data_IF_968901874971
#
_entry.id   IF_968901874971
#
_cell.length_a   1.000
_cell.length_b   1.000
_cell.length_c   1.000
_cell.angle_alpha   90.00
_cell.angle_beta   90.00
_cell.angle_gamma   90.00
#
_symmetry.space_group_name_H-M   'P 1'
#
loop_
_entity.id
_entity.type
_entity.pdbx_description
1 polymer ?
#
# COMPACT_ATOMS: atom_id res chain seq x y z
N UNK A 1 24.06 10.76 25.20
CA UNK A 1 23.96 11.63 26.26
C UNK A 1 23.20 12.53 25.57
N UNK A 2 21.31 12.45 26.42
CA UNK A 2 20.62 13.28 26.94
C UNK A 2 19.77 14.42 25.60
N UNK A 3 20.28 14.01 23.96
CA UNK A 3 19.48 14.50 23.46
C UNK A 3 17.99 14.71 23.31
N UNK A 4 17.25 15.25 23.46
CA UNK A 4 15.66 15.13 23.25
C UNK A 4 15.08 14.67 22.40
N UNK A 5 14.33 13.74 22.36
CA UNK A 5 14.23 12.55 21.36
C UNK A 5 13.14 13.29 20.35
N UNK A 6 13.65 13.71 19.07
CA UNK A 6 12.80 13.64 17.94
C UNK A 6 12.08 15.10 17.68
N UNK A 7 12.78 16.04 17.44
CA UNK A 7 12.77 17.21 16.91
C UNK A 7 13.44 18.01 16.22
N UNK A 8 13.15 17.89 14.93
CA UNK A 8 14.49 18.62 14.22
C UNK A 8 13.73 20.30 14.32
N UNK A 9 14.62 20.53 15.01
CA UNK A 9 14.87 22.22 15.36
C UNK A 9 16.08 23.07 14.10
N UNK A 10 14.93 22.81 13.14
CA UNK A 10 15.65 24.03 12.17
C UNK A 10 14.48 24.68 11.32
N UNK A 11 15.07 25.98 11.31
CA UNK A 11 14.30 26.78 10.79
C UNK A 11 14.29 26.59 8.91
N UNK A 12 15.43 26.07 8.79
CA UNK A 12 15.82 25.68 6.70
C UNK A 12 15.52 24.43 6.45
N UNK A 13 15.13 23.66 5.78
CA UNK A 13 14.71 23.03 4.87
C UNK A 13 16.35 22.11 5.70
N UNK A 14 16.40 20.73 5.67
CA UNK A 14 17.71 20.22 5.72
C UNK A 14 17.05 18.49 5.56
N UNK A 15 18.38 17.27 5.12
CA UNK A 15 18.80 16.41 5.04
C UNK A 15 18.91 15.60 6.49
N UNK A 16 17.81 14.86 6.85
CA UNK A 16 18.16 14.08 8.30
C UNK A 16 18.57 12.95 8.16
N UNK A 17 19.73 13.28 8.98
CA UNK A 17 20.81 11.85 9.03
C UNK A 17 20.34 11.43 10.64
N UNK A 18 20.33 9.96 10.69
CA UNK A 18 20.14 8.97 11.89
C UNK A 18 20.78 7.49 11.83
N UNK A 19 20.99 7.33 12.80
CA UNK A 19 21.58 5.84 12.77
C UNK A 19 20.37 4.52 12.23
N UNK A 20 18.68 4.97 13.08
CA UNK A 20 17.56 4.27 12.48
C UNK A 20 16.81 5.65 12.97
N UNK A 21 15.08 5.29 12.10
CA UNK A 21 14.24 5.97 12.25
C UNK A 21 13.06 5.50 13.05
N UNK A 22 12.55 5.31 14.45
CA UNK A 22 11.58 4.75 14.90
C UNK A 22 10.12 5.26 14.21
N UNK A 23 9.71 4.48 14.03
CA UNK A 23 8.03 5.33 14.17
C UNK A 23 7.73 6.33 14.72
N UNK A 24 7.78 6.38 16.11
CA UNK A 24 7.35 7.11 16.85
C UNK A 24 8.45 8.66 16.82
N UNK A 25 9.71 8.73 16.47
CA UNK A 25 10.22 9.89 16.17
C UNK A 25 9.63 10.48 14.94
N UNK A 26 9.19 9.92 13.84
CA UNK A 26 8.56 10.02 12.54
C UNK A 26 7.53 11.09 12.53
N UNK A 27 6.48 10.56 13.58
CA UNK A 27 5.18 11.47 14.17
C UNK A 27 5.56 12.98 14.12
N UNK A 28 6.29 12.84 14.96
CA UNK A 28 7.02 14.54 15.61
C UNK A 28 7.99 15.27 14.29
N UNK A 29 8.16 14.68 13.48
CA UNK A 29 8.49 15.36 12.24
C UNK A 29 7.79 16.91 11.16
N UNK A 30 8.58 17.86 11.44
CA UNK A 30 8.16 18.65 10.56
C UNK A 30 8.29 18.28 9.28
N UNK A 31 7.55 17.85 8.26
CA UNK A 31 7.81 17.18 6.86
C UNK A 31 7.88 18.57 5.81
N UNK A 32 7.87 19.22 5.70
CA UNK A 32 7.68 20.62 4.98
C UNK A 32 9.40 21.12 4.96
N UNK A 33 10.35 20.51 6.36
CA UNK A 33 11.54 21.45 6.57
C UNK A 33 12.25 20.24 6.21
N UNK A 34 12.02 18.55 5.99
CA UNK A 34 12.51 16.97 5.98
C UNK A 34 12.76 17.07 4.13
N UNK A 35 13.86 17.57 3.75
CA UNK A 35 14.43 17.53 2.17
C UNK A 35 14.89 15.72 1.89
N UNK A 36 15.24 15.20 2.42
CA UNK A 36 15.56 13.78 2.64
C UNK A 36 15.94 12.96 4.01
N UNK A 37 15.86 11.78 3.78
CA UNK A 37 16.38 10.96 4.85
C UNK A 37 17.75 10.25 4.39
N UNK A 38 18.43 9.67 5.42
CA UNK A 38 19.74 8.91 5.29
C UNK A 38 20.44 8.52 6.57
N UNK A 39 19.89 7.38 6.41
CA UNK A 39 20.21 5.95 7.57
C UNK A 39 21.22 5.29 7.26
N UNK A 40 21.90 4.85 8.76
CA UNK A 40 22.80 3.69 8.80
C UNK A 40 22.28 2.58 8.38
N UNK A 41 21.57 2.49 9.69
CA UNK A 41 20.49 0.50 9.50
C UNK A 41 19.21 0.65 8.89
N UNK A 42 18.35 -0.32 8.26
CA UNK A 42 17.31 -0.17 7.87
C UNK A 42 17.53 -0.88 6.38
N UNK A 43 16.68 -1.47 5.72
CA UNK A 43 16.26 -1.99 4.57
C UNK A 43 15.55 -1.10 3.46
N UNK A 44 15.31 -1.51 2.21
CA UNK A 44 14.07 -0.64 1.58
C UNK A 44 12.94 -0.76 1.71
N UNK A 45 12.43 -1.87 2.66
CA UNK A 45 11.49 -1.81 3.35
C UNK A 45 11.19 -1.58 4.80
N UNK A 46 12.34 -0.86 5.16
CA UNK A 46 12.07 -0.46 6.44
C UNK A 46 10.73 0.78 6.50
N UNK A 47 10.82 0.88 7.80
CA UNK A 47 9.81 1.83 8.25
C UNK A 47 9.76 3.33 7.35
N UNK A 48 11.05 3.80 7.66
CA UNK A 48 11.80 4.84 6.98
C UNK A 48 11.88 5.06 5.64
N UNK A 49 11.73 4.07 4.78
CA UNK A 49 11.80 3.61 3.42
C UNK A 49 10.33 4.30 2.68
N UNK A 50 9.50 3.59 3.75
CA UNK A 50 7.91 3.67 3.38
C UNK A 50 8.03 5.03 3.37
N UNK A 51 8.08 5.61 4.68
CA UNK A 51 7.79 7.38 5.33
C UNK A 51 8.33 8.14 4.06
N UNK A 52 9.32 7.76 3.56
CA UNK A 52 10.09 8.67 2.35
C UNK A 52 9.22 8.54 0.98
N UNK A 53 8.60 7.10 1.06
CA UNK A 53 8.11 6.97 -0.53
C UNK A 53 6.76 7.74 -0.13
N UNK A 54 6.16 7.94 0.97
CA UNK A 54 4.89 8.59 1.14
C UNK A 54 4.76 9.93 1.09
N UNK A 55 5.99 10.39 1.58
CA UNK A 55 6.32 12.27 1.27
C UNK A 55 7.08 12.22 0.06
N UNK A 56 7.33 11.61 -0.66
CA UNK A 56 7.75 11.80 -2.14
C UNK A 56 9.35 12.13 -1.57
N UNK A 57 10.25 11.74 -0.63
CA UNK A 57 11.54 12.31 -1.12
C UNK A 57 12.52 11.37 -1.39
N UNK A 58 13.72 11.60 -1.51
CA UNK A 58 14.60 10.83 -1.83
C UNK A 58 15.18 10.28 -0.44
N UNK A 59 15.58 9.05 -0.24
CA UNK A 59 15.95 8.28 1.25
C UNK A 59 17.53 7.28 0.87
N UNK A 60 18.36 7.36 1.65
CA UNK A 60 19.17 6.39 1.84
C UNK A 60 19.24 5.89 2.93
N UNK A 61 19.67 4.26 2.71
CA UNK A 61 19.44 3.36 3.74
C UNK A 61 20.41 2.47 3.87
N UNK A 62 21.27 1.76 4.82
CA UNK A 62 22.47 1.05 4.99
C UNK A 62 23.56 1.64 4.37
N UNK A 63 23.35 3.18 4.31
CA UNK A 63 24.95 4.02 4.44
C UNK A 63 25.97 4.16 5.34
N UNK A 64 27.22 4.09 5.29
CA UNK A 64 28.37 4.31 6.12
C UNK A 64 28.26 5.77 6.46
N UNK A 65 27.78 6.29 7.74
CA UNK A 65 28.30 7.73 8.05
C UNK A 65 29.35 8.19 8.35
N UNK A 66 29.95 9.16 7.92
CA UNK A 66 30.74 10.01 8.76
C UNK A 66 30.69 10.76 10.10
N UNK A 67 31.24 10.93 10.94
CA UNK A 67 31.49 11.81 12.34
C UNK A 67 31.30 13.05 11.72
N UNK A 68 30.52 14.00 12.43
CA UNK A 68 30.54 15.43 12.18
C UNK A 68 29.38 15.72 11.07
N UNK A 69 28.51 15.09 10.83
CA UNK A 69 27.69 15.96 9.43
C UNK A 69 26.71 17.10 9.79
N UNK A 70 26.61 17.15 11.26
CA UNK A 70 25.86 18.08 11.95
C UNK A 70 25.98 19.92 11.31
N UNK A 71 24.82 20.19 9.98
CA UNK A 71 25.69 21.52 9.74
C UNK A 71 25.98 21.34 8.25
N UNK A 72 26.76 20.49 7.66
CA UNK A 72 27.60 20.35 6.77
C UNK A 72 25.91 20.24 5.49
N UNK A 73 26.91 20.62 4.31
CA UNK A 73 26.10 20.75 2.81
C UNK A 73 26.41 19.47 2.33
N UNK A 74 25.08 18.86 2.21
CA UNK A 74 25.02 17.61 1.28
C UNK A 74 24.37 17.54 0.36
N UNK A 75 24.46 16.37 -0.62
CA UNK A 75 23.37 15.92 -1.47
C UNK A 75 23.00 15.02 -1.47
N UNK A 76 22.22 14.43 -1.52
CA UNK A 76 21.51 12.99 -1.43
C UNK A 76 20.73 12.72 -3.16
N UNK A 77 21.41 11.90 -3.76
CA UNK A 77 20.83 10.98 -5.34
C UNK A 77 19.77 10.00 -4.75
N UNK A 78 18.98 9.87 -4.64
CA UNK A 78 17.79 8.61 -4.35
C UNK A 78 17.82 7.66 -5.55
N UNK A 79 17.90 8.52 -6.75
CA UNK A 79 18.34 7.23 -8.25
C UNK A 79 19.50 6.49 -8.03
N UNK A 80 20.52 7.19 -8.12
CA UNK A 80 22.03 6.45 -7.63
C UNK A 80 22.22 5.78 -6.59
N UNK A 81 21.95 5.74 -5.63
CA UNK A 81 21.92 5.68 -4.55
C UNK A 81 23.60 6.42 -3.49
N UNK A 82 23.61 7.67 -3.93
CA UNK A 82 24.67 8.24 -3.50
C UNK A 82 24.44 9.36 -2.63
N UNK A 83 25.43 9.37 -1.28
CA UNK A 83 25.38 10.69 -0.78
C UNK A 83 26.61 11.54 -0.63
N UNK A 84 26.67 12.60 -0.93
CA UNK A 84 27.69 13.64 -1.70
C UNK A 84 27.94 14.43 -0.70
N UNK A 85 29.30 14.71 -0.01
CA UNK A 85 29.69 15.46 0.92
C UNK A 85 30.63 16.21 0.59
N UNK A 86 30.81 17.35 0.74
CA UNK A 86 31.84 18.42 0.22
C UNK A 86 32.03 18.78 -1.41
N UNK A 87 30.88 19.00 -1.74
CA UNK A 87 30.94 18.77 -3.50
C UNK A 87 31.55 19.79 -4.07
N UNK A 88 32.02 20.05 -5.06
CA UNK A 88 32.17 21.09 -5.67
C UNK A 88 31.42 21.39 -6.19
N UNK A 89 32.23 23.03 -6.79
CA UNK A 89 31.15 24.06 -7.62
C UNK A 89 30.10 22.75 -9.45
N UNK A 90 30.87 22.21 -9.73
CA UNK A 90 30.57 21.81 -11.10
C UNK A 90 29.74 20.37 -10.78
N UNK A 91 29.94 19.75 -9.48
CA UNK A 91 28.96 18.60 -8.94
C UNK A 91 27.50 19.42 -8.46
N UNK A 92 27.88 20.74 -7.43
CA UNK A 92 27.00 20.98 -6.76
C UNK A 92 25.78 22.05 -7.83
N UNK A 93 26.15 22.55 -10.05
CA UNK A 93 25.43 23.06 -10.60
C UNK A 93 24.60 21.92 -10.96
N UNK A 94 25.57 20.77 -11.23
CA UNK A 94 24.82 19.22 -12.20
C UNK A 94 23.61 19.30 -11.50
N UNK A 95 23.71 19.20 -9.94
CA UNK A 95 22.94 18.49 -9.15
C UNK A 95 21.87 19.38 -9.14
N UNK A 96 21.84 20.97 -8.96
CA UNK A 96 21.13 21.90 -9.12
C UNK A 96 19.98 21.44 -10.05
N UNK A 97 20.78 21.31 -11.37
CA UNK A 97 20.33 21.67 -12.67
C UNK A 97 19.15 20.27 -12.55
N UNK A 98 19.56 19.50 -12.33
CA UNK A 98 19.14 17.91 -12.49
C UNK A 98 17.37 17.85 -11.32
N UNK A 99 17.90 18.79 -9.87
CA UNK A 99 16.90 18.83 -9.52
C UNK A 99 15.87 19.85 -10.23
N UNK A 100 15.83 21.08 -10.67
CA UNK A 100 14.92 21.91 -11.36
C UNK A 100 14.56 21.11 -12.82
N UNK A 101 15.12 20.34 -13.03
CA UNK A 101 13.98 19.26 -14.28
C UNK A 101 13.47 18.34 -13.62
N UNK A 102 13.85 17.93 -12.27
CA UNK A 102 12.77 17.06 -11.90
C UNK A 102 11.68 18.27 -11.25
N UNK A 103 11.67 18.96 -10.54
CA UNK A 103 10.70 20.13 -10.63
C UNK A 103 9.49 20.16 -11.37
N UNK A 104 10.11 20.61 -12.51
CA UNK A 104 9.58 20.78 -13.93
C UNK A 104 8.80 19.41 -14.44
N UNK A 105 9.40 18.69 -14.39
CA UNK A 105 8.60 17.40 -14.79
C UNK A 105 7.30 17.09 -13.64
N UNK A 106 7.60 17.41 -12.22
CA UNK A 106 6.19 17.17 -11.73
C UNK A 106 5.47 18.09 -12.06
N UNK A 107 5.82 19.25 -12.32
CA UNK A 107 4.76 20.50 -12.98
C UNK A 107 3.76 19.70 -13.45
N UNK A 108 4.74 19.70 -14.65
CA UNK A 108 3.90 19.43 -16.48
C UNK A 108 3.28 17.57 -15.41
N UNK A 109 3.11 17.06 -14.37
CA UNK A 109 2.38 16.04 -14.09
C UNK A 109 1.26 16.57 -13.38
N UNK A 110 1.51 17.39 -13.06
CA UNK A 110 0.25 18.11 -12.09
C UNK A 110 -1.14 18.82 -13.70
N UNK A 111 -0.70 19.03 -15.02
CA UNK A 111 -1.65 18.82 -15.79
C UNK A 111 -2.31 17.63 -16.05
N UNK A 112 -2.09 16.52 -15.32
CA UNK A 112 -3.07 15.45 -15.97
C UNK A 112 -4.25 15.28 -14.91
N UNK A 113 -3.95 16.14 -13.95
CA UNK A 113 -5.19 16.15 -12.73
C UNK A 113 -6.72 16.59 -13.58
N UNK A 114 -7.19 15.44 -13.53
CA UNK A 114 -9.02 15.67 -13.97
C UNK A 114 -8.96 15.11 -15.12
N UNK A 115 -7.67 14.31 -16.05
CA UNK A 115 -7.72 13.83 -17.48
C UNK A 115 -8.09 11.99 -16.90
N UNK A 116 -8.60 11.94 -17.65
CA UNK A 116 -9.39 10.34 -17.54
C UNK A 116 -7.69 9.42 -17.82
N UNK A 117 -7.78 8.37 -17.41
CA UNK A 117 -6.57 7.27 -17.47
C UNK A 117 -7.26 6.56 -18.28
N UNK A 118 -6.33 6.35 -19.67
CA UNK A 118 -6.65 5.69 -21.31
C UNK A 118 -5.68 5.77 -21.83
N UNK A 119 -5.35 4.90 -22.52
CA UNK A 119 -4.78 4.17 -23.45
C UNK A 119 -4.85 5.39 -24.59
N UNK A 120 -3.85 5.29 -26.19
CA UNK A 120 -4.20 6.33 -26.70
C UNK A 120 -5.10 5.55 -27.42
N UNK A 121 -5.52 4.19 -27.64
CA UNK A 121 -6.51 3.15 -28.32
C UNK A 121 -7.73 3.59 -27.51
N UNK A 122 -8.08 4.49 -26.22
CA UNK A 122 -9.31 4.61 -25.78
C UNK A 122 -9.40 3.28 -24.16
N UNK A 123 -8.55 2.67 -24.07
CA UNK A 123 -8.63 1.63 -23.12
C UNK A 123 -9.08 2.39 -21.39
N UNK A 124 -10.23 2.64 -20.95
CA UNK A 124 -9.78 2.69 -19.61
C UNK A 124 -9.55 2.07 -18.58
N UNK A 125 -8.30 2.07 -17.50
CA UNK A 125 -7.64 1.63 -16.56
C UNK A 125 -8.20 2.58 -15.23
N UNK A 126 -8.62 1.70 -14.23
CA UNK A 126 -8.85 2.37 -13.19
C UNK A 126 -7.77 2.29 -12.24
N UNK A 127 -7.37 3.69 -11.94
CA UNK A 127 -5.93 3.92 -11.22
C UNK A 127 -6.39 4.56 -9.83
N UNK A 128 -6.43 3.85 -9.21
CA UNK A 128 -6.25 3.57 -7.72
C UNK A 128 -5.66 4.09 -7.02
N UNK A 129 -5.42 4.52 -5.28
CA UNK A 129 -4.69 4.89 -4.48
C UNK A 129 -4.60 3.80 -3.14
N UNK A 130 -2.91 3.52 -2.76
CA UNK A 130 -3.07 2.30 -1.58
C UNK A 130 -2.32 3.57 -0.16
N UNK A 131 -3.36 3.46 0.35
CA UNK A 131 -3.16 4.46 1.65
C UNK A 131 -3.34 3.35 3.60
N UNK A 132 -2.61 3.45 4.17
CA UNK A 132 -1.99 2.61 5.26
C UNK A 132 -2.99 3.39 6.63
N UNK A 133 -3.71 4.82 6.47
CA UNK A 133 -3.72 5.77 7.61
C UNK A 133 -4.24 6.92 6.91
N UNK A 134 -5.54 7.71 7.99
CA UNK A 134 -5.82 8.49 7.43
C UNK A 134 -5.31 10.02 6.91
N UNK A 135 -4.07 10.18 7.65
CA UNK A 135 -2.86 11.54 7.15
C UNK A 135 -2.43 11.08 5.47
N UNK A 136 -3.24 9.80 4.81
CA UNK A 136 -2.79 9.82 3.47
C UNK A 136 -4.04 10.26 2.60
N UNK A 137 -5.42 10.54 2.79
CA UNK A 137 -6.16 10.72 2.22
C UNK A 137 -5.97 12.12 1.37
N UNK A 138 -5.29 13.25 2.32
CA UNK A 138 -5.07 14.83 1.68
C UNK A 138 -3.79 14.24 0.21
N UNK A 139 -3.29 13.49 0.42
CA UNK A 139 -2.33 12.99 -0.37
C UNK A 139 -2.99 12.06 -2.01
N UNK A 140 -4.38 11.20 -1.53
CA UNK A 140 -4.94 11.06 -2.38
C UNK A 140 -5.64 11.82 -3.70
N UNK A 141 -6.51 12.48 -2.58
CA UNK A 141 -7.12 13.59 -3.19
C UNK A 141 -6.13 14.52 -3.92
N UNK A 142 -4.89 15.08 -3.56
CA UNK A 142 -4.16 15.88 -4.19
C UNK A 142 -3.52 15.28 -5.95
N UNK A 143 -3.25 13.91 -5.56
CA UNK A 143 -3.00 13.40 -6.61
C UNK A 143 -3.72 12.69 -7.39
N UNK A 144 -5.36 13.33 -7.66
CA UNK A 144 -5.91 13.16 -8.34
C UNK A 144 -6.21 11.53 -8.51
N UNK A 145 -6.18 10.50 -7.44
CA UNK A 145 -6.87 8.82 -7.63
C UNK A 145 -8.10 8.99 -8.10
N UNK A 146 -8.74 8.03 -8.84
CA UNK A 146 -9.50 7.82 -8.96
C UNK A 146 -10.87 7.13 -8.03
N UNK A 147 -9.55 6.08 -7.44
CA UNK A 147 -10.47 6.02 -5.84
C UNK A 147 -9.18 5.36 -4.75
N UNK A 148 -9.61 4.42 -4.07
CA UNK A 148 -8.53 3.85 -3.08
C UNK A 148 -8.64 2.65 -3.55
N UNK A 149 -7.82 1.62 -4.08
CA UNK A 149 -7.52 0.42 -4.49
C UNK A 149 -7.40 -0.41 -3.03
N UNK A 150 -6.45 0.02 -2.18
CA UNK A 150 -6.34 -0.59 -1.28
C UNK A 150 -6.50 0.40 0.55
N UNK A 151 -7.27 0.00 0.97
CA UNK A 151 -7.46 0.42 2.63
C UNK A 151 -6.91 -0.33 3.39
N UNK A 152 -5.33 -0.24 3.54
CA UNK A 152 -5.07 -1.32 4.72
C UNK A 152 -5.50 -1.05 6.22
N UNK A 153 -6.57 -1.67 7.06
CA UNK A 153 -7.16 -1.27 7.94
C UNK A 153 -6.63 -1.63 9.18
N UNK A 154 -5.12 -2.16 9.08
CA UNK A 154 -4.34 -2.92 10.23
C UNK A 154 -4.21 -1.65 11.65
N UNK A 155 -4.09 -0.06 10.92
CA UNK A 155 -3.75 0.89 11.67
C UNK A 155 -4.72 1.32 12.96
N UNK A 156 -6.15 0.91 12.64
CA UNK A 156 -7.15 0.78 13.56
C UNK A 156 -6.22 -0.19 14.65
N UNK A 157 -6.22 -1.10 14.42
CA UNK A 157 -5.24 -1.87 15.63
C UNK A 157 -4.29 -2.12 16.32
N UNK A 158 -2.92 -1.63 14.83
CA UNK A 158 -2.20 -1.68 15.46
C UNK A 158 -2.12 0.14 16.91
N UNK A 159 -2.90 1.08 16.35
CA UNK A 159 -2.57 1.97 17.09
C UNK A 159 -3.80 2.31 17.94
N UNK A 160 -4.22 1.49 18.34
CA UNK A 160 -5.21 0.98 19.81
C UNK A 160 -4.90 0.48 20.76
N UNK A 161 -4.98 0.63 22.08
CA UNK A 161 -4.80 -0.70 23.45
C UNK A 161 -5.53 -1.45 23.21
N UNK A 162 -7.11 -1.81 22.84
CA UNK A 162 -8.26 -2.75 22.78
C UNK A 162 -7.66 -2.95 21.31
N UNK A 163 -9.17 -4.13 20.97
CA UNK A 163 -9.73 -3.99 20.31
C UNK A 163 -10.63 -2.44 19.72
N UNK A 164 -10.54 -2.35 18.07
CA UNK A 164 -11.17 -1.53 18.02
C UNK A 164 -12.87 -1.71 18.02
N UNK A 165 -13.76 -0.67 18.93
CA UNK A 165 -15.12 -0.97 18.51
C UNK A 165 -15.72 -0.92 17.50
N UNK A 166 -16.89 -1.74 17.13
CA UNK A 166 -17.34 -1.16 15.59
C UNK A 166 -17.51 0.37 15.37
N UNK A 167 -18.30 1.19 16.47
CA UNK A 167 -18.49 2.44 16.50
C UNK A 167 -17.29 3.22 16.09
N UNK A 168 -15.94 2.62 16.55
CA UNK A 168 -14.83 3.23 16.50
C UNK A 168 -14.33 3.08 14.81
N UNK A 169 -14.66 2.12 14.30
CA UNK A 169 -14.21 1.57 12.69
C UNK A 169 -14.85 2.37 11.75
N UNK A 170 -16.71 2.13 12.39
CA UNK A 170 -17.29 2.96 11.23
C UNK A 170 -16.87 4.03 11.05
N UNK A 171 -16.90 5.06 12.19
CA UNK A 171 -16.43 6.85 12.14
C UNK A 171 -16.02 6.73 11.22
N UNK A 172 -14.49 6.02 10.85
CA UNK A 172 -12.98 5.65 10.07
C UNK A 172 -13.43 5.84 9.01
N UNK A 173 -14.57 4.66 8.22
CA UNK A 173 -15.01 4.18 7.17
C UNK A 173 -15.21 4.95 6.81
N UNK A 174 -16.92 5.35 7.05
CA UNK A 174 -17.92 6.59 7.09
C UNK A 174 -17.05 7.92 6.43
N UNK A 175 -16.17 8.64 7.02
CA UNK A 175 -14.97 9.91 6.72
C UNK A 175 -14.11 9.40 5.61
N UNK A 176 -14.14 8.38 5.40
CA UNK A 176 -12.94 8.17 4.03
C UNK A 176 -13.83 7.65 3.16
N UNK A 177 -15.15 6.94 3.29
CA UNK A 177 -16.22 6.63 1.75
C UNK A 177 -16.83 8.64 2.02
N UNK A 178 -17.37 9.42 2.50
CA UNK A 178 -17.36 10.72 2.12
C UNK A 178 -16.26 11.43 1.39
N UNK A 179 -14.98 11.03 2.49
CA UNK A 179 -14.29 12.02 1.75
C UNK A 179 -13.72 11.46 0.29
N UNK A 180 -14.29 10.86 -0.33
CA UNK A 180 -13.70 10.35 -1.64
C UNK A 180 -15.08 10.36 -2.63
N UNK A 181 -15.88 11.21 -2.00
CA UNK A 181 -16.89 11.80 -2.71
C UNK A 181 -17.70 10.54 -3.90
N UNK A 182 -18.15 9.35 -3.89
CA UNK A 182 -19.06 8.48 -4.55
C UNK A 182 -17.35 7.99 -4.96
N UNK A 183 -16.40 7.94 -5.29
CA UNK A 183 -15.47 7.23 -6.02
C UNK A 183 -14.62 6.04 -4.67
N UNK A 184 -14.72 4.98 -5.53
CA UNK A 184 -14.39 3.26 -4.83
C UNK A 184 -13.68 3.64 -3.69
N UNK A 185 -13.77 3.39 -2.93
CA UNK A 185 -12.94 2.88 -1.47
C UNK A 185 -12.79 1.21 -1.36
N UNK A 186 -12.00 0.29 -1.58
CA UNK A 186 -12.13 -0.96 -1.18
C UNK A 186 -10.97 -1.32 0.01
N UNK A 187 -11.47 -1.88 1.33
CA UNK A 187 -11.30 -1.71 2.45
C UNK A 187 -10.99 -3.21 2.27
N UNK A 188 -9.73 -3.55 3.11
CA UNK A 188 -9.32 -4.39 3.15
C UNK A 188 -9.32 -4.85 4.63
N UNK A 189 -9.55 -6.33 4.74
CA UNK A 189 -10.35 -6.95 6.44
C UNK A 189 -8.53 -7.11 7.37
N UNK A 190 -8.89 -7.35 7.88
CA UNK A 190 -7.81 -7.33 8.94
C UNK A 190 -6.57 -8.15 8.77
N UNK A 191 -5.65 -7.78 8.08
CA UNK A 191 -4.37 -8.36 8.04
C UNK A 191 -3.00 -8.12 8.92
N UNK A 192 -2.91 -9.21 9.90
CA UNK A 192 -2.53 -8.99 11.00
C UNK A 192 -1.61 -10.67 11.53
N UNK A 193 -0.23 -10.48 11.99
CA UNK A 193 -0.38 -12.23 11.92
C UNK A 193 1.17 -11.80 13.04
N UNK A 194 1.65 -12.66 13.68
CA UNK A 194 2.64 -12.46 15.14
C UNK A 194 3.81 -12.52 14.70
N UNK A 195 4.41 -11.53 13.65
CA UNK A 195 4.91 -10.04 13.53
C UNK A 195 4.85 -9.07 13.95
N UNK A 196 3.31 -8.91 14.23
CA UNK A 196 3.09 -7.30 14.72
C UNK A 196 2.96 -7.87 16.40
N UNK A 197 3.05 -6.94 17.37
CA UNK A 197 2.75 -6.50 18.78
C UNK A 197 1.79 -5.98 19.01
N UNK A 198 0.45 -6.98 18.83
CA UNK A 198 -0.96 -6.36 19.54
C UNK A 198 -1.33 -7.50 20.66
N UNK A 199 -1.05 -6.69 21.50
CA UNK A 199 -1.26 -7.64 22.57
C UNK A 199 -2.14 -7.98 23.22
N UNK A 200 -3.72 -7.39 22.87
CA UNK A 200 -4.76 -7.82 23.25
C UNK A 200 -5.37 -9.05 21.95
N UNK A 201 -4.69 -9.29 20.75
CA UNK A 201 -4.89 -10.19 19.93
C UNK A 201 -4.56 -11.74 20.31
N UNK A 202 -3.59 -11.21 21.40
CA UNK A 202 -2.78 -12.58 22.15
C UNK A 202 -2.41 -13.66 21.05
N UNK A 203 -1.75 -12.99 20.40
CA UNK A 203 -1.05 -13.62 19.66
C UNK A 203 0.43 -14.38 19.97
N UNK A 204 0.36 -15.62 19.73
CA UNK A 204 1.69 -16.46 20.24
C UNK A 204 2.37 -16.71 18.97
N UNK A 205 3.94 -16.10 19.85
CA UNK A 205 5.09 -15.99 19.24
C UNK A 205 5.19 -17.44 17.81
N UNK A 206 5.65 -16.95 16.77
CA UNK A 206 6.01 -17.93 15.67
C UNK A 206 7.28 -17.73 14.85
N UNK A 207 7.82 -18.80 14.09
CA UNK A 207 8.82 -18.83 13.83
C UNK A 207 9.00 -18.57 12.38
N UNK A 208 8.02 -18.69 11.61
CA UNK A 208 7.47 -18.30 10.28
C UNK A 208 6.35 -17.50 10.33
N UNK A 209 6.31 -15.95 11.23
CA UNK A 209 4.69 -15.34 10.87
C UNK A 209 4.18 -15.05 9.70
N UNK A 210 4.85 -14.95 8.41
CA UNK A 210 4.39 -14.96 7.33
C UNK A 210 3.41 -16.21 6.79
N UNK A 211 3.86 -17.70 7.09
CA UNK A 211 3.47 -18.44 6.76
C UNK A 211 2.07 -19.01 8.16
N UNK A 212 2.31 -18.31 8.86
CA UNK A 212 1.06 -18.83 10.29
C UNK A 212 0.08 -18.17 10.23
N UNK A 213 -0.43 -18.43 11.73
CA UNK A 213 -1.51 -17.88 12.09
C UNK A 213 -2.14 -16.14 12.07
N UNK A 214 -2.28 -15.87 10.83
CA UNK A 214 -2.97 -14.43 10.35
C UNK A 214 -3.70 -14.23 9.54
N UNK A 215 -4.51 -12.96 9.02
CA UNK A 215 -5.21 -12.39 8.35
C UNK A 215 -6.42 -13.20 8.60
N UNK A 216 -6.99 -13.59 7.50
CA UNK A 216 -8.22 -14.08 7.62
C UNK A 216 -8.21 -15.32 8.17
N UNK A 217 -7.00 -16.29 8.34
CA UNK A 217 -6.99 -17.16 9.44
C UNK A 217 -7.57 -16.65 10.76
N UNK A 218 -6.85 -15.89 11.26
CA UNK A 218 -7.71 -15.35 12.50
C UNK A 218 -9.18 -14.61 12.46
N UNK A 219 -9.67 -14.07 11.34
CA UNK A 219 -10.90 -13.73 11.02
C UNK A 219 -11.95 -14.69 11.48
N UNK A 220 -11.37 -15.86 10.43
CA UNK A 220 -12.51 -17.35 10.49
C UNK A 220 -12.65 -18.16 11.58
N UNK A 221 -11.47 -17.66 12.39
CA UNK A 221 -11.09 -18.49 14.14
C UNK A 221 -12.05 -17.69 14.92
N UNK A 222 -11.68 -16.22 14.38
CA UNK A 222 -12.67 -15.53 15.47
C UNK A 222 -13.22 -14.74 15.06
N UNK A 223 -14.66 -15.59 14.80
CA UNK A 223 -15.88 -14.67 14.20
C UNK A 223 -16.47 -13.59 14.25
N UNK A 224 -16.66 -13.48 15.94
CA UNK A 224 -17.12 -11.95 16.94
C UNK A 224 -15.84 -10.97 16.15
N UNK A 225 -14.67 -10.73 16.50
CA UNK A 225 -14.00 -9.99 15.84
C UNK A 225 -14.03 -9.54 14.31
N UNK A 226 -13.86 -10.92 13.71
CA UNK A 226 -14.53 -9.99 12.11
C UNK A 226 -16.14 -9.43 11.82
N UNK A 227 -16.90 -10.23 12.26
CA UNK A 227 -18.11 -9.23 11.91
C UNK A 227 -18.25 -8.08 12.57
N UNK A 228 -17.91 -7.74 13.78
CA UNK A 228 -17.21 -6.58 14.28
C UNK A 228 -16.56 -5.50 13.07
N UNK A 229 -15.77 -5.98 12.35
CA UNK A 229 -15.38 -5.12 11.31
C UNK A 229 -15.93 -5.30 10.39
N UNK A 230 -16.79 -6.24 9.96
CA UNK A 230 -17.78 -6.25 8.63
C UNK A 230 -19.18 -5.84 9.03
N UNK A 231 -19.50 -5.40 9.92
CA UNK A 231 -20.68 -4.52 10.31
C UNK A 231 -20.48 -3.00 10.09
N UNK A 232 -18.94 -2.47 10.79
CA UNK A 232 -18.76 -1.16 10.18
C UNK A 232 -18.55 -0.84 9.18
N UNK A 233 -17.67 -1.65 8.13
CA UNK A 233 -17.23 -1.41 7.02
C UNK A 233 -19.14 -1.27 6.06
N UNK A 234 -20.17 -1.91 6.57
CA UNK A 234 -21.42 -2.57 5.93
C UNK A 234 -21.74 -1.20 5.93
N UNK A 235 -21.92 -0.59 7.59
CA UNK A 235 -22.78 0.36 7.87
C UNK A 235 -22.48 1.93 7.08
N UNK A 236 -20.83 1.70 6.95
CA UNK A 236 -20.42 2.89 5.94
C UNK A 236 -20.71 2.31 4.40
N UNK A 237 -20.59 1.86 3.75
CA UNK A 237 -21.38 2.08 2.63
C UNK A 237 -22.50 2.26 1.75
N UNK A 238 -23.78 2.73 3.14
CA UNK A 238 -24.71 3.44 3.20
C UNK A 238 -24.10 4.89 2.49
N UNK A 239 -22.83 5.63 2.53
CA UNK A 239 -21.98 6.68 3.00
C UNK A 239 -21.66 6.96 1.50
N UNK A 240 -21.36 6.02 0.97
CA UNK A 240 -20.16 5.77 -0.32
C UNK A 240 -19.99 4.61 -0.56
N UNK A 241 -18.91 4.63 -1.87
CA UNK A 241 -19.12 3.55 -3.03
C UNK A 241 -17.84 2.44 -2.10
N UNK A 242 -18.22 1.35 -1.12
CA UNK A 242 -17.44 0.54 -0.97
C UNK A 242 -17.12 -0.82 -1.34
N UNK A 243 -15.69 -1.60 -1.36
CA UNK A 243 -15.54 -2.65 -1.67
C UNK A 243 -14.64 -3.32 -0.57
N UNK A 244 -14.99 -4.50 -0.55
CA UNK A 244 -14.48 -5.36 1.00
C UNK A 244 -13.38 -6.28 0.25
N UNK A 245 -12.05 -6.34 0.31
CA UNK A 245 -11.21 -7.72 0.08
C UNK A 245 -10.45 -7.93 1.48
N UNK A 246 -11.00 -9.65 1.04
CA UNK A 246 -9.80 -10.60 2.12
C UNK A 246 -8.81 -10.77 1.82
N UNK A 247 -7.79 -10.97 2.68
CA UNK A 247 -6.27 -11.13 2.44
C UNK A 247 -6.24 -12.90 2.84
N UNK A 248 -5.09 -13.29 2.14
CA UNK A 248 -4.44 -14.12 2.72
C UNK A 248 -5.59 -15.59 2.14
N UNK A 249 -6.08 -15.50 1.21
CA UNK A 249 -6.45 -16.45 0.79
C UNK A 249 -5.53 -17.48 -0.28
N UNK A 250 -6.33 -19.06 0.50
CA UNK A 250 -5.67 -20.23 -0.33
C UNK A 250 -6.52 -21.03 -0.60
N UNK A 251 -7.87 -20.91 -0.44
CA UNK A 251 -9.06 -22.07 -0.97
C UNK A 251 -10.18 -21.52 -0.44
N UNK A 252 -11.28 -22.17 -1.79
CA UNK A 252 -13.02 -21.89 -2.18
C UNK A 252 -13.62 -22.30 -1.02
N UNK A 253 -13.37 -23.17 0.29
CA UNK A 253 -13.83 -23.06 1.24
C UNK A 253 -13.71 -21.78 2.28
N UNK A 254 -12.65 -21.33 2.23
CA UNK A 254 -12.16 -19.82 3.14
C UNK A 254 -13.70 -18.73 2.71
N UNK A 255 -13.53 -18.68 1.41
CA UNK A 255 -14.64 -17.69 0.74
C UNK A 255 -15.87 -18.41 1.11
N UNK A 256 -16.15 -19.76 0.64
CA UNK A 256 -17.50 -19.99 1.61
C UNK A 256 -18.20 -19.61 2.92
N UNK A 257 -17.18 -19.74 3.73
CA UNK A 257 -17.33 -19.23 5.38
C UNK A 257 -17.44 -18.16 4.62
N UNK A 258 -16.51 -16.97 4.54
CA UNK A 258 -16.65 -15.63 4.54
C UNK A 258 -18.13 -14.55 4.07
N UNK A 259 -18.51 -15.71 3.40
CA UNK A 259 -19.86 -15.35 2.85
C UNK A 259 -21.13 -15.43 3.32
N UNK A 260 -20.71 -17.01 4.46
CA UNK A 260 -21.53 -16.98 4.95
C UNK A 260 -21.86 -16.24 6.46
N UNK A 261 -20.49 -16.03 7.28
CA UNK A 261 -20.60 -14.74 7.52
C UNK A 261 -20.82 -13.20 7.12
N UNK A 262 -20.44 -13.03 6.32
CA UNK A 262 -21.23 -11.91 5.47
C UNK A 262 -22.94 -11.88 5.24
N UNK A 263 -23.41 -12.97 5.09
CA UNK A 263 -24.44 -12.74 5.26
C UNK A 263 -25.26 -12.74 6.24
N UNK A 264 -24.66 -13.06 7.63
CA UNK A 264 -25.24 -13.32 8.71
C UNK A 264 -25.03 -11.56 9.61
N UNK A 265 -23.66 -11.35 8.84
CA UNK A 265 -23.84 -9.45 9.34
C UNK A 265 -24.80 -8.48 8.81
N UNK A 266 -25.34 -9.16 7.41
CA UNK A 266 -26.18 -8.15 6.63
C UNK A 266 -27.60 -8.66 7.44
N UNK A 267 -28.06 -9.63 7.36
CA UNK A 267 -29.36 -10.17 8.21
C UNK A 267 -29.11 -9.37 10.52
N UNK A 268 -28.38 -9.30 10.56
CA UNK A 268 -28.20 -8.77 11.73
C UNK A 268 -28.31 -7.14 11.74
N UNK A 269 -27.75 -6.83 10.79
CA UNK A 269 -27.92 -5.35 10.11
C UNK A 269 -29.42 -4.65 9.78
N UNK A 270 -29.69 -5.77 9.33
CA UNK A 270 -31.25 -5.38 8.67
C UNK A 270 -32.38 -5.28 9.95
N UNK A 271 -32.07 -6.61 10.87
CA UNK A 271 -33.05 -6.68 12.62
C UNK A 271 -33.00 -5.37 13.04
N UNK A 272 -31.97 -5.22 12.76
CA UNK A 272 -31.68 -3.82 13.75
C UNK A 272 -31.87 -2.07 13.14
N UNK A 273 -32.33 -2.49 11.94
CA UNK A 273 -32.72 -1.22 11.03
C UNK A 273 -31.99 -0.45 10.74
N UNK A 274 -31.09 -1.16 10.49
CA UNK A 274 -29.31 -0.58 9.97
C UNK A 274 -29.69 -0.51 8.38
N UNK A 275 -29.15 1.26 7.95
CA UNK A 275 -29.11 0.63 6.29
C UNK A 275 -27.61 0.36 5.93
N UNK A 276 -27.81 -0.39 4.64
CA UNK A 276 -26.18 -0.24 4.17
C UNK A 276 -26.28 -0.69 2.79
N UNK A 277 -25.61 -0.25 1.70
CA UNK A 277 -25.49 -0.20 0.00
C UNK A 277 -24.79 -1.35 -0.19
N UNK A 278 -24.90 -2.05 -1.15
CA UNK A 278 -24.41 -2.17 -2.25
C UNK A 278 -22.82 -2.39 -2.15
N UNK A 279 -22.09 -3.68 -1.72
CA UNK A 279 -20.81 -3.90 -1.71
C UNK A 279 -20.02 -5.01 -2.22
N UNK A 280 -19.28 -4.93 -3.24
CA UNK A 280 -18.54 -5.64 -4.06
C UNK A 280 -17.66 -6.30 -2.80
N UNK A 281 -17.40 -7.81 -3.35
CA UNK A 281 -16.41 -8.13 -2.38
C UNK A 281 -15.45 -8.83 -3.11
N UNK A 282 -14.47 -9.08 -2.91
CA UNK A 282 -13.17 -9.16 -3.63
C UNK A 282 -12.15 -10.28 -3.09
N UNK A 283 -11.34 -10.78 -3.30
CA UNK A 283 -10.04 -11.25 -2.54
C UNK A 283 -8.28 -10.77 -2.84
N UNK A 284 -7.43 -10.80 -2.31
CA UNK A 284 -6.24 -10.60 -2.99
C UNK A 284 -5.83 -11.93 -2.83
N UNK A 285 -5.11 -11.63 -4.13
CA UNK A 285 -4.30 -12.94 -4.80
C UNK A 285 -2.73 -13.10 -4.44
N UNK A 286 -2.68 -12.97 -3.48
CA UNK A 286 -0.64 -13.28 -3.21
C UNK A 286 -0.59 -14.55 -2.32
N UNK A 287 -1.22 -15.27 -2.47
CA UNK A 287 -0.52 -16.67 -2.62
C UNK A 287 -0.49 -17.77 -3.54
N UNK A 288 0.64 -18.69 -4.24
CA UNK A 288 0.23 -19.49 -4.90
C UNK A 288 -0.62 -19.93 -5.35
N UNK A 289 -0.64 -20.85 -4.37
CA UNK A 289 -2.60 -21.59 -4.10
C UNK A 289 -3.39 -20.78 -4.87
N UNK A 290 -3.62 -19.21 -4.13
CA UNK A 290 -4.78 -19.08 -5.02
C UNK A 290 -4.90 -18.55 -6.38
N UNK A 291 -3.36 -18.46 -6.76
CA UNK A 291 -3.40 -17.94 -8.03
C UNK A 291 -3.42 -19.42 -9.18
N UNK A 292 -3.27 -20.29 -8.76
CA UNK A 292 -3.47 -21.68 -9.10
C UNK A 292 -5.43 -22.34 -9.34
N UNK A 293 -6.05 -21.88 -8.34
CA UNK A 293 -7.02 -22.01 -8.21
C UNK A 293 -7.96 -20.69 -8.84
N UNK A 294 -7.74 -20.06 -9.02
CA UNK A 294 -8.22 -18.34 -9.77
C UNK A 294 -9.46 -18.57 -10.70
N UNK A 295 -9.68 -19.96 -11.38
CA UNK A 295 -10.65 -19.98 -12.23
C UNK A 295 -12.10 -20.38 -11.26
N UNK A 296 -11.55 -20.82 -10.54
CA UNK A 296 -12.65 -21.58 -9.18
C UNK A 296 -12.75 -20.36 -8.59
N UNK A 297 -12.04 -19.75 -8.04
CA UNK A 297 -12.26 -18.61 -7.61
C UNK A 297 -12.74 -17.11 -7.96
N UNK A 298 -12.33 -17.20 -8.87
CA UNK A 298 -13.44 -15.90 -9.74
C UNK A 298 -15.04 -16.12 -10.11
N UNK A 299 -15.32 -17.42 -10.03
CA UNK A 299 -16.66 -17.38 -9.85
C UNK A 299 -17.57 -17.31 -8.48
N UNK A 300 -16.99 -16.95 -7.43
CA UNK A 300 -17.61 -16.72 -5.96
C UNK A 300 -17.10 -15.03 -5.48
N UNK A 301 -16.33 -14.80 -6.50
CA UNK A 301 -16.06 -13.12 -5.94
C UNK A 301 -15.89 -12.27 -7.39
N UNK A 302 -16.35 -10.97 -7.21
CA UNK A 302 -16.71 -9.59 -8.22
C UNK A 302 -15.36 -9.30 -8.21
N UNK A 303 -14.37 -9.54 -7.76
CA UNK A 303 -13.28 -8.67 -8.34
C UNK A 303 -11.30 -9.53 -7.03
N UNK A 304 -10.32 -10.01 -8.07
CA UNK A 304 -9.42 -9.76 -7.60
C UNK A 304 -7.86 -8.68 -7.26
N UNK A 305 -7.42 -8.22 -6.16
CA UNK A 305 -6.82 -7.81 -6.48
C UNK A 305 -5.26 -8.50 -6.23
N UNK A 306 -4.50 -8.12 -6.90
CA UNK A 306 -3.17 -9.06 -6.66
C UNK A 306 -1.73 -7.99 -5.85
N UNK A 307 -1.70 -9.16 -4.58
CA UNK A 307 -0.25 -8.46 -4.04
C UNK A 307 0.38 -8.56 -3.90
N UNK A 308 1.25 -8.30 -4.95
CA UNK A 308 2.56 -9.01 -5.72
C UNK A 308 4.10 -8.93 -4.70
N UNK A 309 3.61 -8.05 -3.79
CA UNK A 309 4.76 -8.08 -2.49
C UNK A 309 5.15 -9.68 -1.80
N UNK A 310 3.80 -10.11 -2.04
CA UNK A 310 3.52 -11.46 -1.08
C UNK A 310 3.41 -12.70 -1.75
N UNK A 311 2.92 -12.29 -3.14
CA UNK A 311 2.86 -13.21 -3.87
C UNK A 311 4.62 -13.79 -4.19
N UNK A 312 5.27 -12.52 -4.41
CA UNK A 312 6.52 -12.80 -4.80
C UNK A 312 7.79 -13.87 -3.78
N UNK A 313 7.32 -13.26 -2.72
CA UNK A 313 7.85 -13.70 -1.19
C UNK A 313 7.28 -15.73 -1.06
N UNK A 314 6.27 -15.73 -1.52
CA UNK A 314 5.70 -16.87 -1.34
C UNK A 314 5.83 -18.46 -2.44
N UNK A 315 6.77 -17.48 -3.70
CA UNK A 315 6.77 -18.17 -4.85
C UNK A 315 7.81 -18.15 -4.98
N UNK A 316 9.31 -17.28 -4.84
CA UNK A 316 10.31 -17.31 -4.50
C UNK A 316 10.66 -18.42 -3.30
N UNK A 317 9.93 -17.72 -2.25
CA UNK A 317 10.59 -18.38 -1.46
C UNK A 317 11.79 -17.74 -0.36
N UNK A 318 11.50 -16.33 -0.16
CA UNK A 318 12.37 -15.41 0.25
C UNK A 318 11.56 -14.55 0.85
N UNK A 319 11.98 -14.27 2.08
CA UNK A 319 11.99 -13.50 3.28
C UNK A 319 12.04 -12.03 2.67
N UNK A 320 10.73 -11.17 1.95
CA UNK A 320 12.01 -9.61 1.68
C UNK A 320 11.99 -8.64 2.24
N UNK A 321 12.27 -8.92 3.49
CA UNK A 321 12.85 -8.20 4.32
C UNK A 321 14.08 -8.29 4.98
N UNK A 322 14.85 -9.42 5.04
CA UNK A 322 15.71 -9.91 4.80
C UNK A 322 16.88 -9.33 4.26
N UNK A 323 17.88 -8.56 4.41
CA UNK A 323 18.65 -7.50 3.47
C UNK A 323 19.67 -8.65 2.76
N UNK A 324 19.88 -9.65 3.23
CA UNK A 324 20.68 -10.59 3.16
C UNK A 324 20.46 -11.52 1.39
N UNK A 325 19.39 -11.28 0.99
CA UNK A 325 18.46 -12.16 -0.15
C UNK A 325 18.53 -10.74 -1.09
N UNK A 326 18.38 -9.32 -0.76
CA UNK A 326 18.62 -8.63 -1.68
C UNK A 326 18.68 -8.35 -2.81
N UNK A 327 19.94 -8.96 -3.31
CA UNK A 327 20.73 -9.30 -4.44
C UNK A 327 20.13 -10.58 -5.60
N UNK A 328 19.52 -11.94 -4.82
CA UNK A 328 18.34 -12.33 -4.94
C UNK A 328 17.28 -12.50 -5.19
N UNK A 329 16.63 -11.19 -4.81
CA UNK A 329 14.78 -10.92 -4.84
C UNK A 329 15.05 -10.76 -6.04
N UNK A 330 13.91 -11.13 -7.40
CA UNK A 330 13.79 -10.75 -8.65
C UNK A 330 12.48 -10.36 -8.69
N UNK A 331 12.10 -8.99 -8.56
CA UNK A 331 10.83 -8.83 -8.22
C UNK A 331 9.75 -8.92 -10.10
N UNK A 332 11.11 -8.88 -10.76
CA UNK A 332 10.52 -8.72 -12.54
C UNK A 332 10.63 -10.61 -12.64
N UNK A 333 10.68 -11.43 -11.88
CA UNK A 333 10.98 -12.83 -12.33
C UNK A 333 9.43 -13.25 -13.10
N UNK A 334 10.27 -14.39 -14.18
CA UNK A 334 9.59 -14.86 -15.07
C UNK A 334 7.78 -15.59 -14.22
N UNK A 335 8.44 -16.26 -13.54
CA UNK A 335 7.23 -17.08 -12.87
C UNK A 335 5.91 -16.38 -11.48
N UNK A 336 6.39 -14.76 -11.61
CA UNK A 336 5.57 -13.90 -10.84
C UNK A 336 5.08 -13.17 -11.86
N UNK A 337 5.34 -13.03 -13.36
CA UNK A 337 4.42 -12.41 -14.57
C UNK A 337 3.52 -13.25 -14.83
N UNK A 338 4.04 -14.43 -15.07
CA UNK A 338 2.99 -15.83 -15.60
C UNK A 338 1.98 -15.80 -14.66
N UNK A 339 2.01 -15.99 -13.21
CA UNK A 339 0.98 -15.71 -11.81
C UNK A 339 -0.06 -14.60 -12.60
N UNK A 340 0.43 -13.26 -12.72
CA UNK A 340 -0.46 -12.21 -13.27
C UNK A 340 -1.40 -12.87 -13.84
N UNK A 341 -0.82 -12.82 -15.15
CA UNK A 341 -1.13 -13.07 -16.57
C UNK A 341 -2.35 -14.37 -15.95
N UNK A 342 -1.99 -15.64 -15.77
CA UNK A 342 -3.13 -16.37 -15.31
C UNK A 342 -3.92 -15.81 -14.29
N UNK A 343 -3.93 -15.22 -13.45
CA UNK A 343 -4.89 -14.69 -12.64
C UNK A 343 -6.53 -13.67 -13.30
N UNK A 344 -5.64 -12.91 -14.58
CA UNK A 344 -6.17 -12.13 -15.23
C UNK A 344 -6.98 -12.82 -15.86
N UNK A 345 -6.14 -13.71 -16.57
CA UNK A 345 -7.19 -14.87 -17.59
C UNK A 345 -8.56 -15.58 -16.76
N UNK A 346 -8.15 -15.64 -15.65
CA UNK A 346 -8.89 -16.91 -15.01
C UNK A 346 -10.31 -16.13 -14.38
N UNK A 347 -9.56 -14.45 -14.00
CA UNK A 347 -10.53 -13.66 -13.37
C UNK A 347 -11.91 -13.04 -14.71
N UNK A 348 -10.93 -12.70 -16.09
CA UNK A 348 -12.03 -12.37 -16.61
C UNK A 348 -13.09 -13.41 -17.53
N UNK A 349 -12.80 -14.63 -17.02
CA UNK A 349 -13.37 -15.84 -17.89
C UNK A 349 -14.94 -15.63 -16.93
N UNK A 350 -15.16 -15.21 -15.54
CA UNK A 350 -16.15 -15.20 -14.64
C UNK A 350 -16.47 -13.98 -14.38
N UNK A 351 -16.34 -12.92 -15.53
CA UNK A 351 -16.51 -11.28 -15.16
C UNK A 351 -16.17 -10.86 -13.57
N UNK A 352 -14.72 -11.26 -13.57
CA UNK A 352 -14.29 -11.17 -12.17
C UNK A 352 -13.36 -9.41 -12.38
N UNK A 353 -13.50 -8.50 -12.11
CA UNK A 353 -12.37 -7.79 -12.74
C UNK A 353 -10.61 -7.83 -11.61
N UNK A 354 -9.82 -7.41 -12.26
CA UNK A 354 -8.42 -8.00 -11.83
C UNK A 354 -7.44 -6.64 -11.59
N UNK A 355 -7.30 -6.70 -10.66
CA UNK A 355 -6.28 -5.23 -10.48
C UNK A 355 -4.75 -5.74 -9.80
N UNK A 356 -3.83 -4.61 -9.07
CA UNK A 356 -2.91 -5.01 -8.71
C UNK A 356 -2.84 -4.00 -7.92
N UNK A 357 -2.51 -4.23 -6.61
CA UNK A 357 -2.06 -3.49 -5.79
C UNK A 357 -0.82 -3.35 -4.77
N UNK A 358 0.35 -4.42 -4.98
CA UNK A 358 1.58 -4.62 -4.83
C UNK A 358 2.28 -3.31 -5.47
N UNK A 359 3.49 -3.09 -4.99
CA UNK A 359 4.56 -2.20 -5.04
C UNK A 359 4.64 -2.30 -7.15
N UNK A 360 4.60 -3.71 -7.83
CA UNK A 360 4.91 -3.82 -9.00
C UNK A 360 3.56 -2.79 -10.03
N UNK A 361 2.60 -2.77 -9.61
CA UNK A 361 1.83 -2.02 -10.09
C UNK A 361 2.24 -0.85 -10.12
N UNK A 362 3.55 0.49 -9.51
CA UNK A 362 4.07 1.47 -9.47
C UNK A 362 4.96 1.44 -10.71
N UNK A 363 5.71 0.47 -10.86
CA UNK A 363 6.69 -0.07 -11.79
C UNK A 363 6.53 0.50 -13.29
N UNK A 364 7.07 1.58 -13.50
CA UNK A 364 6.56 2.05 -15.00
C UNK A 364 7.03 1.10 -16.12
N UNK A 365 8.14 0.49 -15.85
CA UNK A 365 8.72 -0.62 -16.68
C UNK A 365 7.84 -1.73 -17.01
N UNK A 366 7.04 -1.85 -16.50
CA UNK A 366 5.93 -3.15 -16.49
C UNK A 366 4.67 -2.51 -16.76
N UNK A 367 4.45 -1.52 -16.84
CA UNK A 367 3.07 -0.75 -17.02
C UNK A 367 1.87 -1.24 -18.61
N UNK A 368 3.16 -1.30 -19.29
CA UNK A 368 2.50 -1.80 -20.77
C UNK A 368 2.71 -3.17 -20.60
N UNK A 369 2.87 -3.73 -20.12
CA UNK A 369 2.98 -4.93 -19.79
C UNK A 369 1.87 -5.44 -19.22
N UNK A 370 1.13 -5.23 -18.34
CA UNK A 370 0.16 -5.23 -17.45
C UNK A 370 -1.05 -4.81 -18.10
N UNK A 371 -0.95 -3.51 -18.89
CA UNK A 371 -2.39 -3.49 -19.62
C UNK A 371 -2.45 -4.21 -20.87
N UNK A 372 -1.25 -4.97 -21.50
CA UNK A 372 -1.68 -6.05 -22.50
C UNK A 372 -2.37 -7.52 -21.87
N UNK A 373 -1.35 -7.78 -20.58
CA UNK A 373 -2.48 -8.44 -20.21
C UNK A 373 -3.68 -8.47 -19.49
N UNK A 374 -4.19 -7.22 -19.58
CA UNK A 374 -5.79 -7.13 -19.46
C UNK A 374 -6.12 -6.44 -18.24
N UNK A 375 -5.13 -5.84 -17.31
CA UNK A 375 -5.23 -5.73 -15.50
C UNK A 375 -6.22 -4.61 -15.98
N UNK A 376 -7.39 -4.66 -14.94
CA UNK A 376 -7.82 -3.62 -15.35
C UNK A 376 -8.13 -2.54 -14.23
N UNK A 377 -7.42 -2.56 -12.69
CA UNK A 377 -6.98 -1.72 -11.85
C UNK A 377 -5.55 -1.77 -11.43
N UNK A 378 -4.93 -0.73 -11.53
CA UNK A 378 -3.19 -0.86 -10.77
C UNK A 378 -3.78 0.63 -9.60
N UNK A 379 -3.72 -0.15 -8.48
CA UNK A 379 -3.77 0.54 -7.43
C UNK A 379 -2.07 0.94 -6.78
N UNK A 380 -1.73 2.15 -6.57
CA UNK A 380 -0.08 2.79 -6.28
C UNK A 380 -0.05 3.45 -4.79
N UNK A 381 0.68 3.63 -4.23
CA UNK A 381 1.38 4.76 -3.62
C UNK A 381 0.53 6.29 -4.66
N UNK A 382 0.13 6.78 -3.63
CA UNK A 382 -0.58 7.87 -4.11
C UNK A 382 0.29 9.25 -5.04
N UNK A 383 1.29 9.04 -4.49
CA UNK A 383 2.61 10.19 -5.26
C UNK A 383 2.85 9.29 -6.73
N UNK A 384 2.69 8.26 -7.23
CA UNK A 384 2.90 7.70 -8.25
C UNK A 384 1.86 7.69 -8.97
N UNK A 385 0.46 7.86 -9.13
CA UNK A 385 -0.69 8.14 -9.20
C UNK A 385 -0.27 9.00 -10.66
N UNK A 386 -0.28 10.29 -10.92
CA UNK A 386 0.26 11.24 -11.97
C UNK A 386 0.91 10.24 -12.73
N UNK A 387 1.98 9.56 -12.21
CA UNK A 387 3.32 8.98 -12.99
C UNK A 387 2.87 7.77 -13.59
N UNK A 388 1.59 7.35 -13.18
CA UNK A 388 1.31 5.86 -13.87
C UNK A 388 0.39 6.28 -14.65
N UNK A 389 -0.37 7.36 -14.47
CA UNK A 389 -1.39 8.19 -16.07
C UNK A 389 -0.77 8.23 -16.87
N UNK A 390 0.28 9.29 -16.57
CA UNK A 390 1.13 9.86 -18.05
C UNK A 390 1.56 8.27 -18.57
N UNK A 391 2.28 7.40 -17.85
CA UNK A 391 2.83 6.62 -18.56
C UNK A 391 1.74 5.72 -19.73
N UNK A 392 0.40 5.65 -18.96
CA UNK A 392 -0.88 4.72 -19.70
C UNK A 392 -1.24 5.54 -20.87
N UNK A 393 -1.30 7.06 -20.69
CA UNK A 393 -1.86 7.93 -21.75
C UNK A 393 -1.23 7.66 -22.85
N UNK A 394 0.34 7.15 -23.05
CA UNK A 394 1.00 7.40 -24.09
C UNK A 394 1.66 5.60 -24.51
N UNK A 395 0.77 4.69 -24.20
CA UNK A 395 0.71 3.54 -24.56
C UNK A 395 -0.55 3.38 -25.79
#
# INVERSE_FOLDING_TARGET
>A
QGKEKGTVDSEEPVILVAEDLAPSETVQLDKSKVLSFVTHKGSTNSHTAILARTMNIPALIGVELPENLEGKMAIVDGYEGKLILDADEETLCYYEKKKEEEEEEKKLLLNLKGKETETTKGKKIHLYANIGGMADLASVLANDAAGIGLFRSEFLYLESDKLPTEEEQFKVYKAVAETMAGKKVIIRTLDIGADKKVDYLNLEAEENPAMGYRAIRICLDQPELFKTQLRAIYRASYYGNIGIMFPMIISLEEIKKIKEIVAEVKAELKDHGILYGDVELGIMIETPAAVMISDKLAEEVEFFSIGTNDLTQYTLAMDRQNPKLESFYDPHHEAILRMIEMTVENGHKHQCWVGICGELGADLSLTETFIHMGIDELSVTPSMVLKVRDTIRKI
#
